data_IF_516324303593
#
_entry.id   IF_516324303593
#
_cell.length_a   1.000
_cell.length_b   1.000
_cell.length_c   1.000
_cell.angle_alpha   90.00
_cell.angle_beta   90.00
_cell.angle_gamma   90.00
#
_symmetry.space_group_name_H-M   'P 1'
#
loop_
_entity.id
_entity.type
_entity.pdbx_description
1 polymer ?
#
# COMPACT_ATOMS: atom_id res chain seq x y z
N UNK A 1 15.86 -12.32 -8.68
CA UNK A 1 15.31 -12.36 -9.93
C UNK A 1 13.12 -12.32 -9.66
N UNK A 2 13.25 -13.54 -9.63
CA UNK A 2 11.88 -13.83 -9.27
C UNK A 2 10.82 -13.13 -8.69
N UNK A 3 11.00 -12.34 -7.52
CA UNK A 3 10.01 -10.81 -6.91
C UNK A 3 9.80 -9.59 -8.32
N UNK A 4 10.54 -9.31 -8.72
CA UNK A 4 10.91 -8.06 -10.33
C UNK A 4 9.85 -8.59 -10.75
N UNK A 5 10.49 -10.21 -11.74
CA UNK A 5 9.49 -11.00 -12.53
C UNK A 5 8.04 -10.79 -12.11
N UNK A 6 7.85 -11.52 -10.99
CA UNK A 6 6.14 -11.39 -10.55
C UNK A 6 5.43 -10.16 -10.27
N UNK A 7 5.99 -9.14 -9.64
CA UNK A 7 5.86 -7.53 -9.56
C UNK A 7 5.19 -7.36 -10.53
N UNK A 8 6.24 -7.17 -11.75
CA UNK A 8 5.65 -6.54 -13.24
C UNK A 8 5.10 -7.46 -13.82
N UNK A 9 4.85 -8.55 -13.91
CA UNK A 9 4.08 -9.60 -14.17
C UNK A 9 2.16 -9.33 -13.61
N UNK A 10 2.45 -9.33 -12.49
CA UNK A 10 0.83 -8.80 -11.60
C UNK A 10 0.33 -7.40 -11.87
N UNK A 11 1.05 -6.30 -11.95
CA UNK A 11 1.28 -5.11 -12.29
C UNK A 11 0.14 -5.09 -13.77
N UNK A 12 1.06 -5.32 -14.59
CA UNK A 12 -0.10 -5.53 -15.69
C UNK A 12 -0.79 -6.75 -15.72
N UNK A 13 -1.15 -7.59 -14.81
CA UNK A 13 -1.45 -9.47 -15.04
C UNK A 13 -3.62 -8.99 -14.54
N UNK A 14 -4.29 -9.56 -14.80
CA UNK A 14 -5.33 -9.59 -14.08
C UNK A 14 -5.37 -10.41 -12.89
N UNK A 15 -6.80 -10.39 -12.28
CA UNK A 15 -7.25 -11.11 -11.40
C UNK A 15 -6.82 -12.54 -11.29
N UNK A 16 -6.75 -13.16 -12.81
CA UNK A 16 -6.44 -14.69 -13.08
C UNK A 16 -5.27 -14.84 -12.83
N UNK A 17 -4.29 -14.07 -12.87
CA UNK A 17 -2.76 -14.49 -12.27
C UNK A 17 -2.59 -14.45 -10.79
N UNK A 18 -3.70 -13.38 -10.01
CA UNK A 18 -3.56 -13.52 -8.44
C UNK A 18 -4.06 -15.00 -8.15
N UNK A 19 -5.39 -15.80 -8.62
CA UNK A 19 -6.00 -16.82 -8.50
C UNK A 19 -4.91 -18.11 -8.58
N UNK A 20 -3.66 -17.76 -9.74
CA UNK A 20 -2.65 -18.57 -9.40
C UNK A 20 -1.65 -18.59 -8.21
N UNK A 21 -1.38 -17.25 -7.80
CA UNK A 21 -0.30 -17.53 -6.95
C UNK A 21 -0.64 -17.49 -5.74
N UNK A 22 -1.73 -17.11 -5.35
CA UNK A 22 -2.21 -16.97 -4.00
C UNK A 22 -2.34 -18.32 -3.03
N UNK A 23 -2.56 -19.50 -3.99
CA UNK A 23 -2.97 -21.20 -3.76
C UNK A 23 -1.06 -21.44 -3.89
N UNK A 24 0.27 -21.01 -4.69
CA UNK A 24 1.46 -21.52 -4.37
C UNK A 24 1.80 -21.04 -3.30
N UNK A 25 1.50 -19.69 -2.85
CA UNK A 25 2.50 -19.11 -1.68
C UNK A 25 1.37 -19.57 -0.70
N UNK A 26 0.62 -20.30 -0.21
CA UNK A 26 -0.19 -20.88 0.72
C UNK A 26 0.15 -22.24 0.83
N UNK A 27 0.47 -23.03 -0.07
CA UNK A 27 1.03 -24.25 -0.32
C UNK A 27 2.54 -24.67 0.18
N UNK A 28 3.19 -22.97 -0.15
CA UNK A 28 5.03 -23.28 0.25
C UNK A 28 5.03 -23.26 1.66
N UNK A 29 6.20 -23.92 2.00
CA UNK A 29 7.17 -24.57 3.07
C UNK A 29 7.80 -23.08 3.31
N UNK A 30 8.53 -22.95 2.58
CA UNK A 30 9.37 -21.83 2.44
C UNK A 30 9.38 -20.15 2.82
N UNK A 31 9.39 -19.78 3.55
CA UNK A 31 9.00 -18.80 4.29
C UNK A 31 9.93 -17.38 3.00
N UNK A 32 11.04 -17.98 2.83
CA UNK A 32 11.53 -16.67 2.09
C UNK A 32 11.10 -16.53 0.87
N UNK A 33 10.25 -17.72 -0.28
CA UNK A 33 9.41 -17.62 -1.16
C UNK A 33 7.68 -17.10 -1.02
N UNK A 34 7.73 -17.26 0.12
CA UNK A 34 6.07 -17.33 0.71
C UNK A 34 6.23 -15.32 0.90
N UNK A 35 7.10 -14.98 1.61
CA UNK A 35 7.48 -13.61 1.53
C UNK A 35 7.80 -12.60 -0.19
N UNK A 36 8.02 -13.40 -1.08
CA UNK A 36 8.35 -12.77 -2.07
C UNK A 36 7.41 -13.15 -2.95
N UNK A 37 6.78 -13.96 -2.94
CA UNK A 37 5.10 -13.80 -3.59
C UNK A 37 4.14 -12.80 -3.00
N UNK A 38 4.09 -12.59 -1.87
CA UNK A 38 3.50 -11.84 -0.76
C UNK A 38 3.97 -10.05 -1.42
N UNK A 39 4.99 -9.63 -1.92
CA UNK A 39 5.51 -8.99 -1.90
C UNK A 39 4.87 -8.64 -3.92
N UNK A 40 5.27 -9.41 -4.67
CA UNK A 40 4.94 -9.43 -5.63
C UNK A 40 3.20 -9.48 -5.94
N UNK A 41 2.60 -10.22 -4.85
CA UNK A 41 1.15 -9.77 -5.05
C UNK A 41 0.38 -8.57 -4.59
N UNK A 42 1.28 -7.45 -3.88
CA UNK A 42 0.81 -6.13 -3.68
C UNK A 42 1.20 -4.95 -4.52
N UNK A 43 2.25 -5.61 -5.80
CA UNK A 43 2.13 -4.74 -7.08
C UNK A 43 1.20 -4.76 -8.07
N UNK A 44 -0.21 -5.44 -8.06
CA UNK A 44 -0.98 -5.11 -8.35
C UNK A 44 -1.57 -4.18 -8.78
N UNK A 45 -2.55 -3.57 -9.97
CA UNK A 45 -3.43 -2.54 -9.66
C UNK A 45 -4.39 -2.94 -10.25
N UNK A 46 -5.21 -4.05 -10.55
CA UNK A 46 -6.58 -4.69 -10.55
C UNK A 46 -7.19 -4.67 -9.60
N UNK A 47 -8.34 -3.86 -9.89
CA UNK A 47 -9.05 -3.39 -8.43
C UNK A 47 -9.77 -4.59 -8.10
N UNK A 48 -10.03 -5.41 -8.95
CA UNK A 48 -10.52 -6.92 -8.43
C UNK A 48 -9.93 -7.76 -7.29
N UNK A 49 -8.39 -7.60 -7.75
CA UNK A 49 -7.11 -8.30 -7.48
C UNK A 49 -7.08 -7.52 -5.97
N UNK A 50 -6.57 -6.26 -5.72
CA UNK A 50 -6.43 -6.09 -4.43
C UNK A 50 -7.81 -6.07 -3.43
N UNK A 51 -8.59 -6.39 -3.86
CA UNK A 51 -10.26 -6.44 -2.69
C UNK A 51 -9.66 -7.65 -2.50
N UNK A 52 -9.65 -9.11 -4.06
CA UNK A 52 -9.54 -10.43 -3.57
C UNK A 52 -9.00 -10.77 -2.52
N UNK A 53 -7.42 -9.85 -2.55
CA UNK A 53 -6.35 -9.82 -1.64
C UNK A 53 -6.71 -9.76 -0.18
N UNK A 54 -7.35 -8.66 0.17
CA UNK A 54 -8.25 -7.74 1.52
C UNK A 54 -9.51 -8.98 1.93
N UNK A 55 -10.20 -9.46 1.33
CA UNK A 55 -11.15 -10.50 1.66
C UNK A 55 -10.37 -11.55 2.01
N UNK A 56 -9.01 -12.42 1.36
CA UNK A 56 -8.96 -13.30 1.10
C UNK A 56 -8.23 -13.72 2.97
N UNK A 57 -7.54 -12.49 3.19
CA UNK A 57 -6.37 -12.62 4.95
C UNK A 57 -7.70 -12.58 5.56
N UNK A 58 -8.97 -12.47 5.47
CA UNK A 58 -9.91 -12.54 6.83
C UNK A 58 -10.60 -14.06 6.75
N UNK A 59 -10.16 -15.01 5.78
CA UNK A 59 -10.80 -16.35 6.07
C UNK A 59 -10.05 -17.10 6.95
N UNK A 60 -10.95 -17.65 7.96
CA UNK A 60 -9.56 -18.28 8.73
C UNK A 60 -9.49 -19.73 8.08
N UNK A 61 -9.84 -20.18 7.09
CA UNK A 61 -9.46 -21.50 6.68
C UNK A 61 -8.24 -21.64 5.32
N UNK A 62 -8.17 -20.26 5.00
CA UNK A 62 -7.03 -19.92 4.39
C UNK A 62 -5.73 -19.82 5.47
N UNK A 63 -4.41 -20.88 5.46
CA UNK A 63 -3.54 -20.64 5.95
C UNK A 63 -2.41 -19.27 5.91
N UNK A 64 -2.70 -18.22 6.84
CA UNK A 64 -2.00 -17.22 6.63
C UNK A 64 -1.17 -16.73 8.20
N UNK A 65 -0.46 -16.33 8.21
CA UNK A 65 0.08 -16.06 9.21
C UNK A 65 0.01 -15.00 9.66
N UNK A 66 -0.53 -14.49 10.82
CA UNK A 66 -0.89 -12.76 11.43
C UNK A 66 0.20 -12.18 10.37
N UNK A 67 1.49 -11.97 11.14
CA UNK A 67 2.50 -11.35 9.81
C UNK A 67 2.32 -11.53 8.52
N UNK A 68 1.96 -12.37 7.60
CA UNK A 68 1.78 -12.69 6.43
C UNK A 68 0.49 -11.04 6.00
N UNK A 69 -0.64 -11.51 7.08
CA UNK A 69 -1.40 -10.61 6.84
C UNK A 69 -1.37 -9.66 6.27
N UNK A 70 -0.23 -9.05 7.66
CA UNK A 70 0.10 -7.68 7.96
C UNK A 70 1.23 -6.83 6.73
N UNK A 71 1.74 -7.96 6.29
CA UNK A 71 2.37 -8.15 5.22
C UNK A 71 1.78 -7.76 3.53
N UNK A 72 1.00 -8.48 3.79
CA UNK A 72 -0.07 -8.18 2.46
C UNK A 72 -0.59 -6.91 2.19
N UNK A 73 -1.19 -6.49 3.74
CA UNK A 73 -1.49 -4.87 3.41
C UNK A 73 -0.52 -3.76 3.11
N UNK A 74 0.72 -4.29 3.59
CA UNK A 74 2.17 -3.14 3.58
C UNK A 74 2.60 -3.13 2.14
N UNK A 75 3.00 -4.73 1.36
CA UNK A 75 2.92 -4.67 0.05
C UNK A 75 1.17 -4.14 -0.77
N UNK A 76 0.31 -3.94 -0.65
CA UNK A 76 -0.13 -3.35 -0.89
C UNK A 76 -0.01 -1.52 -1.19
N UNK A 77 -0.03 -1.05 -0.18
CA UNK A 77 0.72 0.21 0.46
C UNK A 77 2.04 0.51 -0.64
N UNK A 78 2.82 -0.12 -0.28
CA UNK A 78 4.19 -0.25 -1.24
C UNK A 78 4.00 -0.41 -2.43
N UNK A 79 3.06 -0.82 -3.61
CA UNK A 79 2.91 -1.65 -4.74
C UNK A 79 2.31 -0.18 -5.82
N UNK A 80 2.08 0.60 -4.85
CA UNK A 80 1.23 2.34 -5.88
C UNK A 80 0.35 2.30 -5.45
N UNK A 81 -0.16 3.39 -6.06
CA UNK A 81 -0.86 4.73 -5.90
C UNK A 81 -2.54 3.75 -5.83
N UNK A 82 -2.68 3.17 -7.16
CA UNK A 82 -3.33 2.28 -7.20
C UNK A 82 -3.80 1.48 -6.06
N UNK A 83 -3.36 0.62 -5.89
CA UNK A 83 -3.54 0.22 -4.35
C UNK A 83 -3.66 0.39 -3.14
N UNK A 84 -3.43 1.76 -2.87
CA UNK A 84 -3.54 2.64 -1.99
C UNK A 84 -4.77 3.11 -2.26
N UNK A 85 -5.57 3.42 -3.19
CA UNK A 85 -7.03 3.86 -3.30
C UNK A 85 -7.75 3.47 -2.97
N UNK A 86 -7.28 1.85 -3.58
CA UNK A 86 -8.37 0.57 -3.39
C UNK A 86 -8.61 0.79 -1.60
N UNK A 87 -7.08 0.55 -1.16
CA UNK A 87 -6.98 0.10 0.23
C UNK A 87 -8.17 1.33 1.18
N UNK A 88 -8.05 2.39 1.02
CA UNK A 88 -8.51 3.70 1.66
C UNK A 88 -9.98 3.22 0.72
N UNK A 89 -10.81 2.95 0.30
CA UNK A 89 -12.27 3.05 -0.35
C UNK A 89 -12.39 1.70 0.97
N UNK A 90 -11.68 0.86 0.78
CA UNK A 90 -11.76 -0.77 1.40
C UNK A 90 -12.12 -0.75 2.95
N UNK A 91 -11.16 0.56 3.51
CA UNK A 91 -10.79 0.88 4.85
C UNK A 91 -11.97 1.95 5.57
N UNK A 92 -12.65 2.91 4.45
CA UNK A 92 -13.97 3.54 4.94
C UNK A 92 -14.79 2.45 5.14
N UNK A 93 -14.96 1.77 5.04
CA UNK A 93 -16.53 0.53 5.07
C UNK A 93 -16.04 -0.52 5.98
N UNK A 94 -14.70 -0.74 5.97
CA UNK A 94 -14.39 -2.11 6.49
C UNK A 94 -13.11 -2.66 7.79
N UNK A 95 -13.30 -1.27 7.80
CA UNK A 95 -11.83 -0.61 9.37
C UNK A 95 -11.87 -2.35 10.05
N UNK A 96 -13.00 -2.08 10.88
CA UNK A 96 -12.95 -3.33 11.91
C UNK A 96 -12.67 -4.59 11.29
N UNK A 97 -13.05 -5.08 9.69
CA UNK A 97 -12.58 -6.26 10.17
C UNK A 97 -11.00 -6.46 9.18
N UNK A 98 -10.43 -5.59 8.58
CA UNK A 98 -8.83 -5.56 8.80
C UNK A 98 -8.43 -5.46 9.92
N UNK A 99 -8.80 -4.53 11.10
CA UNK A 99 -8.18 -4.64 12.54
C UNK A 99 -7.99 -5.83 12.99
N UNK A 100 -9.38 -6.59 12.84
CA UNK A 100 -9.81 -8.22 13.05
C UNK A 100 -8.63 -9.06 12.43
N UNK A 101 -8.07 -8.38 11.18
CA UNK A 101 -7.16 -9.29 10.46
C UNK A 101 -5.67 -9.14 10.32
N UNK A 102 -5.58 -8.16 10.90
CA UNK A 102 -4.35 -7.65 11.12
C UNK A 102 -3.58 -7.23 12.27
N UNK A 103 -4.31 -6.92 13.35
CA UNK A 103 -3.98 -6.73 14.48
C UNK A 103 -4.00 -4.82 14.50
N UNK A 104 -4.30 -3.77 16.07
CA UNK A 104 -3.84 -2.61 15.85
C UNK A 104 -3.14 -2.52 15.11
N UNK A 105 -1.48 -2.65 15.81
CA UNK A 105 -0.31 -2.19 15.78
C UNK A 105 0.06 -2.30 14.34
N UNK A 106 -0.44 -3.16 13.54
CA UNK A 106 -0.33 -2.91 11.64
C UNK A 106 -0.91 -1.98 11.25
N UNK A 107 -2.21 -1.85 11.54
CA UNK A 107 -3.39 -1.09 11.13
C UNK A 107 -2.64 0.18 11.24
N UNK A 108 -2.64 0.59 12.48
CA UNK A 108 -1.85 1.85 12.74
C UNK A 108 -0.74 2.07 11.76
N UNK A 109 0.52 1.47 11.68
CA UNK A 109 1.40 1.08 10.78
C UNK A 109 1.03 1.43 9.18
N UNK A 110 0.11 0.88 8.73
CA UNK A 110 -1.04 0.79 7.45
C UNK A 110 -1.24 2.21 7.11
N UNK A 111 -1.89 3.06 8.25
CA UNK A 111 -2.81 4.16 8.61
C UNK A 111 -1.25 5.53 8.44
N UNK A 112 -0.40 5.42 8.98
CA UNK A 112 0.79 6.02 8.62
C UNK A 112 1.41 5.79 7.38
N UNK A 113 1.64 4.68 6.96
CA UNK A 113 1.90 4.68 5.45
C UNK A 113 1.46 4.78 4.70
N UNK A 114 0.14 4.76 4.57
CA UNK A 114 -0.87 6.02 4.15
C UNK A 114 -0.49 7.35 3.41
N UNK A 115 -0.53 7.63 5.23
CA UNK A 115 0.25 9.34 5.04
C UNK A 115 1.59 10.10 4.61
N UNK A 116 2.56 8.61 4.92
CA UNK A 116 4.06 8.82 3.67
C UNK A 116 3.79 9.04 2.50
N UNK A 117 2.87 8.38 1.85
CA UNK A 117 2.79 8.27 0.63
C UNK A 117 1.56 8.92 0.12
N UNK A 118 1.04 10.12 0.68
CA UNK A 118 0.28 11.44 0.43
C UNK A 118 1.17 12.18 -0.20
N UNK A 119 1.03 12.82 -2.03
CA UNK A 119 2.09 13.80 -2.22
C UNK A 119 1.02 14.99 -2.68
N UNK A 120 -0.69 14.79 -2.89
CA UNK A 120 -1.22 16.23 -3.80
C UNK A 120 -2.52 16.48 -2.81
N UNK A 121 -3.04 17.10 -3.45
CA UNK A 121 -4.34 18.06 -2.38
C UNK A 121 -4.82 16.95 -2.77
N UNK A 122 -5.24 16.26 -3.58
CA UNK A 122 -6.64 15.34 -3.99
C UNK A 122 -6.36 14.47 -2.70
N UNK A 123 -5.15 13.99 -2.53
CA UNK A 123 -4.58 12.99 -2.08
C UNK A 123 -4.74 13.16 -0.71
N UNK A 124 -4.41 14.33 0.08
CA UNK A 124 -4.43 15.25 1.24
C UNK A 124 -6.23 14.75 1.80
N UNK A 125 -7.26 15.21 0.74
CA UNK A 125 -8.77 15.32 0.72
C UNK A 125 -9.30 13.91 1.60
N UNK A 126 -8.80 13.03 0.82
CA UNK A 126 -9.12 11.85 0.38
C UNK A 126 -8.34 10.87 2.29
N UNK A 127 -6.95 11.22 2.01
CA UNK A 127 -6.25 10.82 3.61
C UNK A 127 -7.17 11.23 4.66
N UNK A 128 -8.05 12.85 4.76
CA UNK A 128 -8.76 13.34 5.56
C UNK A 128 -9.67 12.35 6.21
N UNK A 129 -10.68 12.35 4.74
CA UNK A 129 -12.00 11.50 4.76
C UNK A 129 -11.37 9.98 5.42
N UNK A 130 -10.33 9.79 5.03
CA UNK A 130 -9.87 8.31 5.75
C UNK A 130 -9.76 8.04 7.13
N UNK A 131 -9.27 9.00 8.18
CA UNK A 131 -8.40 9.35 8.99
C UNK A 131 -9.83 9.39 9.55
N UNK A 132 -10.80 10.13 9.49
CA UNK A 132 -12.21 10.53 9.91
C UNK A 132 -12.83 9.18 10.02
N UNK A 133 -12.68 8.31 8.91
CA UNK A 133 -13.98 7.07 9.16
C UNK A 133 -13.46 6.15 10.04
N UNK A 134 -11.82 5.37 10.33
CA UNK A 134 -11.47 5.07 10.94
C UNK A 134 -10.71 5.54 12.28
N UNK A 135 -10.99 7.00 13.02
CA UNK A 135 -10.27 7.35 14.03
C UNK A 135 -11.06 6.44 15.41
N UNK A 136 -11.74 5.68 15.47
CA UNK A 136 -12.23 4.64 16.67
C UNK A 136 -11.60 3.69 16.46
N UNK A 137 -11.01 2.98 15.45
CA UNK A 137 -10.11 2.20 15.16
C UNK A 137 -8.41 2.16 15.70
N UNK A 138 -7.99 3.24 15.11
CA UNK A 138 -6.47 3.99 15.40
C UNK A 138 -6.21 4.74 16.91
N UNK A 139 -5.00 4.25 17.02
CA UNK A 139 -5.31 5.63 18.43
C UNK A 139 -5.02 7.52 17.34
N UNK A 140 -4.99 8.38 18.15
CA UNK A 140 -4.77 9.88 17.97
C UNK A 140 -3.73 10.08 17.96
N UNK A 141 -2.26 9.03 18.13
CA UNK A 141 -1.08 9.36 17.67
C UNK A 141 -1.00 9.15 16.46
N UNK A 142 -1.84 8.21 16.05
CA UNK A 142 -1.66 6.96 14.74
C UNK A 142 -2.44 8.44 13.91
N UNK A 143 -2.99 9.03 13.92
CA UNK A 143 -4.23 10.38 12.87
C UNK A 143 -3.09 11.32 12.81
N UNK A 144 -2.44 11.78 14.14
CA UNK A 144 -1.55 13.10 14.13
C UNK A 144 -0.26 12.83 12.63
N UNK A 145 0.33 12.04 13.43
CA UNK A 145 1.80 10.66 12.59
C UNK A 145 1.25 11.07 11.38
N UNK A 146 0.23 10.56 11.02
CA UNK A 146 -0.55 10.30 9.52
C UNK A 146 -0.46 11.47 8.67
N UNK A 147 -1.18 12.83 9.18
CA UNK A 147 -1.60 14.30 8.85
C UNK A 147 -0.37 14.89 8.76
N UNK A 148 0.68 14.43 9.59
CA UNK A 148 2.55 15.59 9.56
C UNK A 148 3.28 14.42 8.66
N UNK A 149 2.73 13.43 8.58
CA UNK A 149 3.76 13.01 7.27
C UNK A 149 3.22 13.45 5.94
N UNK A 150 2.30 13.43 5.73
CA UNK A 150 1.24 14.38 4.74
C UNK A 150 1.50 15.46 4.36
N UNK A 151 1.78 16.60 5.35
CA UNK A 151 2.28 17.71 5.35
C UNK A 151 3.99 17.89 5.17
N UNK A 152 4.57 16.93 5.67
CA UNK A 152 5.95 17.24 5.32
C UNK A 152 6.50 16.32 3.79
N UNK A 153 5.43 15.96 3.18
CA UNK A 153 5.48 15.71 1.97
C UNK A 153 5.02 17.09 1.03
N UNK A 154 3.83 17.57 1.65
CA UNK A 154 3.54 19.31 0.83
C UNK A 154 4.99 19.79 0.44
N UNK A 155 5.43 20.34 1.60
CA UNK A 155 6.19 21.52 2.20
C UNK A 155 7.45 20.95 1.40
N UNK A 156 7.97 19.32 1.24
CA UNK A 156 9.20 19.13 0.86
C UNK A 156 9.61 20.38 -0.50
N UNK A 157 8.56 20.12 -1.39
CA UNK A 157 8.47 21.19 -2.80
C UNK A 157 8.90 22.62 -2.94
N UNK A 158 8.56 22.96 -1.18
CA UNK A 158 8.84 24.55 -1.33
C UNK A 158 10.64 24.59 -0.43
N UNK A 159 11.26 23.21 0.06
CA UNK A 159 12.43 23.12 0.27
C UNK A 159 13.59 23.60 -0.59
N UNK A 160 14.54 23.77 0.09
CA UNK A 160 15.65 24.05 -0.92
C UNK A 160 16.43 22.75 -1.65
N UNK A 161 15.98 21.21 -1.24
CA UNK A 161 16.12 20.71 -1.77
C UNK A 161 15.43 20.59 -3.12
N UNK A 162 13.89 20.41 -2.76
CA UNK A 162 12.82 20.79 -3.69
C UNK A 162 13.28 21.58 -4.53
N UNK A 163 13.20 22.76 -4.44
CA UNK A 163 14.09 23.61 -5.45
C UNK A 163 14.89 23.22 -6.58
N UNK A 164 16.06 22.46 -5.57
CA UNK A 164 17.41 22.14 -6.43
C UNK A 164 16.93 20.95 -7.71
N UNK A 165 16.54 20.26 -7.06
CA UNK A 165 15.67 19.15 -7.36
C UNK A 165 15.29 19.45 -8.86
N UNK A 166 13.87 20.58 -9.01
CA UNK A 166 13.00 20.71 -9.84
C UNK A 166 14.10 22.01 -11.10
N UNK A 167 14.48 22.52 -10.18
CA UNK A 167 16.42 23.02 -11.07
C UNK A 167 17.00 22.28 -12.14
N UNK A 168 17.25 21.31 -11.54
CA UNK A 168 18.03 20.04 -12.18
C UNK A 168 17.00 18.94 -13.17
N UNK A 169 15.96 18.54 -12.73
CA UNK A 169 15.41 18.29 -14.05
C UNK A 169 15.09 18.98 -14.97
N UNK A 170 14.48 20.50 -15.00
CA UNK A 170 14.38 21.15 -16.00
C UNK A 170 15.73 21.45 -16.71
N UNK A 171 16.44 21.89 -15.84
CA UNK A 171 17.98 22.03 -17.00
C UNK A 171 18.27 20.75 -18.21
N UNK A 172 18.10 19.40 -17.30
CA UNK A 172 18.25 18.21 -17.99
C UNK A 172 17.62 17.23 -18.81
N UNK A 173 15.87 17.98 -18.96
CA UNK A 173 15.26 17.79 -19.87
C UNK A 173 15.42 18.80 -21.02
N UNK A 174 15.67 20.31 -20.53
CA UNK A 174 16.53 21.37 -22.03
C UNK A 174 17.65 20.73 -22.74
N UNK A 175 17.92 19.53 -21.43
CA UNK A 175 19.77 19.76 -22.44
C UNK A 175 19.62 17.91 -23.52
N UNK A 176 18.48 17.52 -23.15
CA UNK A 176 18.37 16.08 -23.64
C UNK A 176 17.83 16.07 -25.20
N UNK A 177 17.02 17.62 -25.80
CA UNK A 177 16.93 17.69 -26.92
C UNK A 177 18.45 17.78 -28.19
N UNK A 178 19.22 17.01 -28.24
CA UNK A 178 19.90 16.44 -29.13
C UNK A 178 20.50 15.36 -29.38
#
# INVERSE_FOLDING_TARGET
LSSVVYCYGLREGSYQLLSYLVPKMVQSKNQAQRTDLINAMGCTKDAESVRALLTVIQIPTVSFLSSEKAQIVDAIVSGGREGIDILIDYLMKNASQLLSAIGEGALNTVITNIGSHTNTDRERQLLEQLLEAVKDHVTSETVQTARQRAQANAGWYDSLEGLVSVEFYEKYATNTVY
#
